data_IF_179091573581
#
_entry.id   IF_179091573581
#
_cell.length_a   1.000
_cell.length_b   1.000
_cell.length_c   1.000
_cell.angle_alpha   90.00
_cell.angle_beta   90.00
_cell.angle_gamma   90.00
#
_symmetry.space_group_name_H-M   'P 1'
#
loop_
_entity.id
_entity.type
_entity.pdbx_description
1 polymer ?
#
# COMPACT_ATOMS: atom_id res chain seq x y z
N UNK A 1 21.82 -2.95 8.13
CA UNK A 1 21.53 -1.64 9.08
C UNK A 1 20.90 -0.26 7.99
N UNK A 2 19.56 -0.10 8.06
CA UNK A 2 18.49 0.77 7.85
C UNK A 2 18.13 1.52 8.98
N UNK A 3 18.08 2.64 8.98
CA UNK A 3 17.07 3.01 9.92
C UNK A 3 15.77 3.17 9.18
N UNK A 4 14.38 2.84 10.13
CA UNK A 4 13.22 2.74 9.68
C UNK A 4 12.76 4.27 8.80
N UNK A 5 13.45 5.37 9.18
CA UNK A 5 13.09 6.64 8.47
C UNK A 5 13.61 6.42 7.00
N UNK A 6 14.61 5.76 6.18
CA UNK A 6 15.23 5.56 5.38
C UNK A 6 14.24 5.13 4.40
N UNK A 7 13.37 4.27 5.14
CA UNK A 7 12.49 3.29 4.53
C UNK A 7 11.07 3.92 4.39
N UNK A 8 10.87 5.20 5.16
CA UNK A 8 9.83 5.62 4.96
C UNK A 8 10.02 7.17 3.92
N UNK A 9 11.21 7.29 3.95
CA UNK A 9 11.67 8.43 2.98
C UNK A 9 11.49 8.16 1.68
N UNK A 10 11.65 6.45 1.23
CA UNK A 10 11.30 5.72 -0.13
C UNK A 10 13.15 5.95 -0.39
N UNK A 11 14.21 6.16 0.25
CA UNK A 11 15.37 5.75 0.01
C UNK A 11 15.64 4.59 0.00
N UNK A 12 15.48 3.69 0.67
CA UNK A 12 15.35 2.63 0.57
C UNK A 12 13.89 1.24 0.26
N UNK A 13 14.02 0.59 -0.82
CA UNK A 13 13.33 -0.58 -0.75
C UNK A 13 13.42 -1.58 0.37
N UNK A 14 12.34 -2.00 1.51
CA UNK A 14 12.67 -2.96 2.28
C UNK A 14 12.56 -4.14 1.72
N UNK A 15 12.88 -5.06 2.36
CA UNK A 15 13.06 -6.74 2.52
C UNK A 15 11.80 -7.22 2.65
N UNK A 16 10.54 -8.26 1.42
CA UNK A 16 9.49 -9.10 1.74
C UNK A 16 9.23 -9.25 3.18
N UNK A 17 8.45 -9.10 4.62
CA UNK A 17 8.31 -9.26 5.47
C UNK A 17 8.22 -10.55 5.25
N UNK A 18 7.93 -12.11 4.60
CA UNK A 18 8.29 -13.18 4.68
C UNK A 18 9.68 -13.95 3.99
N UNK A 19 10.18 -12.76 3.74
CA UNK A 19 12.17 -13.02 4.02
C UNK A 19 12.81 -13.62 5.10
N UNK A 20 12.05 -12.76 6.48
CA UNK A 20 11.94 -12.64 7.52
C UNK A 20 11.77 -14.31 8.55
N UNK A 21 11.28 -14.87 7.85
CA UNK A 21 10.76 -16.06 8.05
C UNK A 21 12.73 -17.14 7.94
N UNK A 22 12.72 -16.72 7.08
CA UNK A 22 14.00 -17.59 6.21
C UNK A 22 15.39 -17.00 7.12
N UNK A 23 15.37 -15.47 7.35
CA UNK A 23 16.63 -14.72 8.38
C UNK A 23 16.66 -14.85 9.39
N UNK A 24 15.55 -15.26 10.31
CA UNK A 24 15.24 -15.40 11.77
C UNK A 24 13.80 -15.67 11.77
N UNK A 25 13.83 -17.34 11.64
CA UNK A 25 12.40 -17.89 12.00
C UNK A 25 11.96 -17.84 13.39
N UNK A 26 12.73 -17.27 14.64
CA UNK A 26 11.79 -17.23 15.46
C UNK A 26 11.50 -16.20 15.92
N UNK A 27 11.78 -15.11 15.52
CA UNK A 27 11.62 -13.63 15.07
C UNK A 27 10.32 -13.27 14.13
N UNK A 28 9.93 -14.16 13.33
CA UNK A 28 9.14 -14.42 12.47
C UNK A 28 7.96 -14.98 13.44
N UNK A 29 8.26 -16.34 13.88
CA UNK A 29 7.31 -16.65 14.29
C UNK A 29 6.51 -15.85 15.67
N UNK A 30 7.11 -15.13 16.52
CA UNK A 30 6.53 -13.96 17.74
C UNK A 30 6.06 -13.12 16.86
N UNK A 31 6.51 -12.94 15.77
CA UNK A 31 5.80 -11.47 14.92
C UNK A 31 4.28 -11.95 14.20
N UNK A 32 4.67 -12.95 14.04
CA UNK A 32 3.22 -14.14 13.59
C UNK A 32 1.87 -14.04 14.78
N UNK A 33 2.60 -14.34 16.12
CA UNK A 33 1.61 -14.76 17.17
C UNK A 33 1.25 -13.39 17.79
N UNK A 34 2.01 -12.26 17.83
CA UNK A 34 1.74 -10.91 17.93
C UNK A 34 0.50 -10.05 17.22
N UNK A 35 0.54 -10.65 16.15
CA UNK A 35 0.29 -9.87 15.01
C UNK A 35 -1.50 -10.55 14.54
N UNK A 36 -1.04 -11.67 15.05
CA UNK A 36 -2.96 -12.88 15.18
C UNK A 36 -3.32 -12.20 16.33
N UNK A 37 -2.98 -11.73 17.84
CA UNK A 37 -3.41 -11.21 18.84
C UNK A 37 -4.08 -9.84 18.66
N UNK A 38 -2.88 -8.90 17.68
CA UNK A 38 -3.70 -8.07 17.74
C UNK A 38 -5.07 -7.70 16.94
N UNK A 39 -4.95 -8.32 15.90
CA UNK A 39 -6.54 -8.14 14.59
C UNK A 39 -7.12 -8.99 15.81
N UNK A 40 -7.15 -10.44 16.54
CA UNK A 40 -8.56 -10.27 17.32
C UNK A 40 -8.63 -9.50 18.33
N UNK A 41 -7.88 -8.77 18.61
CA UNK A 41 -7.85 -7.65 20.59
C UNK A 41 -8.47 -6.52 19.32
N UNK A 42 -8.53 -6.28 18.72
CA UNK A 42 -8.65 -4.44 17.79
C UNK A 42 -10.03 -5.19 16.46
N UNK A 43 -10.43 -6.54 16.33
CA UNK A 43 -11.41 -6.81 15.53
C UNK A 43 -11.37 -6.15 14.25
N UNK A 44 -9.71 -5.76 13.44
CA UNK A 44 -9.40 -5.02 12.53
C UNK A 44 -7.98 -4.90 11.98
N UNK A 45 -7.37 -4.89 10.75
CA UNK A 45 -6.26 -4.54 10.83
C UNK A 45 -5.62 -3.60 11.20
N UNK A 46 -4.01 -4.09 11.68
CA UNK A 46 -3.38 -3.11 12.10
C UNK A 46 -2.33 -3.06 11.41
N UNK A 47 -1.61 -1.32 11.31
CA UNK A 47 -0.26 -1.04 10.90
C UNK A 47 0.01 -1.23 12.20
N UNK A 48 1.79 -1.71 12.20
CA UNK A 48 2.56 -1.55 13.40
C UNK A 48 4.03 -1.77 13.02
N UNK A 49 4.53 -1.01 13.75
CA UNK A 49 6.16 -1.08 13.55
C UNK A 49 6.73 -1.79 14.45
N UNK A 50 7.99 -2.54 14.44
CA UNK A 50 9.14 -3.57 15.20
C UNK A 50 10.57 -3.43 15.04
N UNK A 51 11.19 -3.90 15.86
CA UNK A 51 12.53 -3.71 15.78
C UNK A 51 13.16 -4.95 16.09
N UNK A 52 13.86 -5.30 15.85
CA UNK A 52 14.85 -6.72 16.17
C UNK A 52 15.97 -6.45 16.92
N UNK A 53 16.47 -6.77 18.17
CA UNK A 53 17.70 -6.26 18.68
C UNK A 53 18.32 -8.09 19.69
N UNK A 54 18.96 -8.24 19.29
CA UNK A 54 19.92 -9.22 19.72
C UNK A 54 18.94 -10.04 19.95
N UNK A 55 18.40 -11.03 18.72
CA UNK A 55 17.31 -11.64 18.36
C UNK A 55 16.00 -11.52 18.92
N UNK A 56 15.41 -10.51 19.96
CA UNK A 56 14.36 -10.18 20.23
C UNK A 56 14.10 -9.54 19.70
N UNK A 57 12.59 -9.49 19.52
CA UNK A 57 11.52 -8.43 18.75
C UNK A 57 10.80 -7.89 19.38
N UNK A 58 10.77 -6.43 19.20
CA UNK A 58 10.38 -5.46 19.92
C UNK A 58 9.06 -4.65 19.10
N UNK A 59 8.27 -4.75 19.76
CA UNK A 59 6.86 -4.27 19.01
C UNK A 59 6.86 -2.21 19.79
N UNK A 60 6.79 -1.75 18.68
CA UNK A 60 7.33 -0.21 18.74
C UNK A 60 6.08 0.52 19.07
N UNK A 61 4.51 0.59 17.96
CA UNK A 61 3.87 0.89 17.95
C UNK A 61 2.50 0.02 16.88
N UNK A 62 1.10 0.29 17.19
CA UNK A 62 0.46 -0.36 16.58
C UNK A 62 -0.82 0.68 15.99
N UNK A 63 -1.46 0.84 15.27
CA UNK A 63 -2.34 1.84 15.00
C UNK A 63 -3.78 1.01 13.76
N UNK A 64 -4.75 1.41 13.60
CA UNK A 64 -5.55 1.14 12.29
C UNK A 64 -5.23 1.53 11.25
N UNK A 65 -5.02 0.42 10.53
CA UNK A 65 -4.65 0.44 8.88
C UNK A 65 -5.04 1.16 8.16
N UNK A 66 -4.75 2.26 7.95
CA UNK A 66 -5.41 3.19 6.30
C UNK A 66 -5.49 2.65 4.96
N UNK A 67 -6.65 2.32 4.67
CA UNK A 67 -7.09 1.66 3.34
C UNK A 67 -7.64 2.22 2.41
N UNK A 68 -7.89 1.84 1.25
CA UNK A 68 -8.63 1.94 0.62
C UNK A 68 -9.79 1.54 0.38
N UNK A 69 -10.94 1.89 -0.26
CA UNK A 69 -12.46 1.64 -0.16
C UNK A 69 -12.72 -0.03 -0.57
N UNK A 70 -11.75 -0.05 -1.50
CA UNK A 70 -12.06 -2.10 -2.02
C UNK A 70 -11.26 -2.38 -1.02
N UNK A 71 -9.81 -2.23 -0.27
CA UNK A 71 -9.32 -2.73 0.57
C UNK A 71 -10.42 -2.73 2.02
N UNK A 72 -10.62 -1.84 2.46
CA UNK A 72 -12.07 -2.00 3.43
C UNK A 72 -13.00 -3.10 3.05
N UNK A 73 -13.26 -3.33 2.13
CA UNK A 73 -14.74 -4.10 1.77
C UNK A 73 -13.91 -5.97 1.42
N UNK A 74 -12.88 -5.37 1.16
CA UNK A 74 -12.26 -7.38 1.18
C UNK A 74 -11.94 -7.39 2.75
N UNK A 75 -10.76 -6.67 3.35
CA UNK A 75 -11.01 -6.66 4.32
C UNK A 75 -12.30 -7.13 5.40
N UNK A 76 -12.89 -6.39 5.93
CA UNK A 76 -14.30 -6.64 6.42
C UNK A 76 -14.80 -7.54 5.96
N UNK A 77 -14.80 -8.40 4.56
CA UNK A 77 -15.40 -9.40 4.07
C UNK A 77 -14.81 -11.21 4.99
N UNK A 78 -13.17 -10.46 4.90
CA UNK A 78 -11.82 -11.89 5.68
C UNK A 78 -12.43 -11.61 6.80
N UNK A 79 -12.36 -10.56 7.68
CA UNK A 79 -12.83 -10.90 8.77
C UNK A 79 -14.26 -11.58 9.09
N UNK A 80 -14.99 -11.56 8.56
CA UNK A 80 -16.47 -12.09 8.50
C UNK A 80 -16.12 -13.41 8.16
N UNK A 81 -15.36 -13.82 7.38
CA UNK A 81 -15.42 -15.15 6.88
C UNK A 81 -14.66 -16.09 7.87
N UNK A 82 -13.59 -15.20 8.66
CA UNK A 82 -12.83 -15.85 9.93
C UNK A 82 -13.31 -15.81 11.11
N UNK A 83 -14.89 -15.30 11.15
CA UNK A 83 -15.40 -14.99 12.40
C UNK A 83 -14.72 -14.19 13.63
N UNK A 84 -14.18 -12.99 13.21
CA UNK A 84 -13.70 -12.26 14.01
C UNK A 84 -14.53 -11.31 14.25
N UNK A 85 -15.47 -11.07 13.14
CA UNK A 85 -16.62 -10.10 13.33
C UNK A 85 -17.66 -10.27 12.55
N UNK A 86 -19.26 -9.71 13.26
CA UNK A 86 -20.30 -10.34 12.62
C UNK A 86 -20.58 -9.58 11.56
N UNK A 87 -21.40 -10.17 10.55
CA UNK A 87 -22.21 -9.02 9.36
C UNK A 87 -22.18 -7.99 9.53
N UNK A 88 -22.65 -7.34 10.66
CA UNK A 88 -23.14 -6.26 11.13
C UNK A 88 -21.95 -5.18 11.78
N UNK A 89 -21.17 -5.88 12.19
CA UNK A 89 -19.71 -5.23 12.56
C UNK A 89 -18.78 -4.90 11.39
N UNK A 90 -19.12 -6.23 10.60
CA UNK A 90 -18.33 -6.03 8.83
C UNK A 90 -18.29 -4.27 8.51
N UNK A 91 -19.82 -4.26 8.40
CA UNK A 91 -20.28 -3.30 7.24
C UNK A 91 -20.26 -1.54 8.19
N UNK A 92 -20.00 -2.10 9.67
CA UNK A 92 -19.30 -0.92 9.74
C UNK A 92 -17.81 -0.31 9.82
N UNK A 93 -16.95 -1.27 9.43
CA UNK A 93 -15.69 -1.14 8.67
C UNK A 93 -15.57 -0.32 7.88
N UNK A 94 -16.83 -0.36 7.19
CA UNK A 94 -16.12 -0.17 5.69
C UNK A 94 -16.90 1.61 5.45
N UNK A 95 -16.23 2.54 5.85
CA UNK A 95 -16.88 3.72 4.96
C UNK A 95 -17.29 4.14 4.35
N UNK A 96 -18.67 4.60 4.31
CA UNK A 96 -19.49 4.76 2.59
C UNK A 96 -18.70 5.92 1.64
N UNK A 97 -18.32 6.90 2.34
CA UNK A 97 -17.51 8.02 1.45
C UNK A 97 -16.17 7.27 0.90
N UNK A 98 -15.61 5.99 1.34
CA UNK A 98 -14.59 5.39 0.65
C UNK A 98 -15.11 4.76 -0.77
N UNK A 99 -16.52 4.52 -0.38
CA UNK A 99 -16.88 3.35 -1.68
C UNK A 99 -16.92 4.11 -3.22
N UNK A 100 -16.79 5.25 -2.74
CA UNK A 100 -17.04 6.43 -3.87
C UNK A 100 -15.85 6.30 -5.12
N UNK A 101 -14.65 5.91 -4.16
CA UNK A 101 -13.03 5.29 -5.11
C UNK A 101 -13.42 4.16 -5.75
N UNK A 102 -14.34 3.27 -5.36
CA UNK A 102 -14.75 2.43 -5.75
C UNK A 102 -14.98 3.06 -7.51
N UNK A 103 -15.65 3.48 -7.86
CA UNK A 103 -16.67 4.48 -9.19
C UNK A 103 -14.86 5.18 -10.07
N UNK A 104 -13.90 5.13 -9.56
CA UNK A 104 -12.72 5.40 -10.23
C UNK A 104 -12.46 5.08 -11.57
N UNK A 105 -12.15 5.79 -12.43
CA UNK A 105 -11.96 5.15 -13.60
C UNK A 105 -11.00 3.83 -14.08
N UNK A 106 -11.23 3.14 -14.89
CA UNK A 106 -10.57 2.01 -14.91
C UNK A 106 -10.67 1.71 -16.13
N UNK A 107 -9.39 0.89 -16.63
CA UNK A 107 -9.71 0.40 -18.00
C UNK A 107 -10.42 -1.21 -18.00
N UNK A 108 -11.33 -1.08 -19.39
CA UNK A 108 -11.79 -2.59 -19.68
C UNK A 108 -11.06 -3.33 -19.57
N UNK A 109 -11.15 -5.08 -18.77
CA UNK A 109 -10.27 -6.33 -19.06
C UNK A 109 -10.15 -6.78 -20.47
N UNK A 110 -10.93 -6.38 -21.11
CA UNK A 110 -10.91 -6.94 -22.11
C UNK A 110 -10.01 -6.37 -23.49
N UNK A 111 -9.61 -4.28 -23.32
CA UNK A 111 -9.27 -4.15 -23.80
C UNK A 111 -7.04 -4.32 -23.80
N UNK A 112 -7.26 -4.39 -22.14
CA UNK A 112 -5.63 -5.21 -21.98
C UNK A 112 -5.37 -6.35 -22.44
N UNK A 113 -6.34 -6.93 -22.96
CA UNK A 113 -6.02 -8.71 -23.74
C UNK A 113 -5.09 -8.59 -24.68
N UNK A 114 -3.65 -9.02 -24.98
CA UNK A 114 -2.55 -8.88 -25.77
C UNK A 114 -1.83 -7.68 -25.87
N UNK A 115 -1.73 -6.41 -24.94
CA UNK A 115 -1.18 -5.28 -25.14
C UNK A 115 0.01 -5.90 -23.99
N UNK A 116 1.37 -5.67 -24.33
CA UNK A 116 2.20 -5.90 -23.50
C UNK A 116 2.45 -4.92 -22.43
N UNK A 117 3.06 -5.56 -21.16
CA UNK A 117 2.85 -4.38 -20.31
C UNK A 117 4.62 -4.43 -19.86
N UNK A 118 4.56 -3.05 -19.97
CA UNK A 118 5.86 -2.06 -20.50
C UNK A 118 6.61 -2.23 -18.79
N UNK A 119 6.30 -2.23 -17.81
CA UNK A 119 6.94 -2.41 -16.69
C UNK A 119 5.35 -2.35 -15.24
N UNK A 120 5.89 -2.23 -14.39
CA UNK A 120 4.87 -2.62 -13.12
C UNK A 120 5.77 -1.55 -11.69
N UNK A 121 5.03 -1.07 -11.19
CA UNK A 121 4.96 -0.28 -10.07
C UNK A 121 4.18 -0.95 -8.80
N UNK A 122 4.76 -0.35 -7.47
CA UNK A 122 3.34 -0.41 -6.46
C UNK A 122 2.46 0.62 -6.61
N UNK A 123 1.04 -0.13 -6.40
CA UNK A 123 0.11 0.88 -6.79
C UNK A 123 -0.04 1.39 -5.29
N UNK A 124 -0.61 3.01 -5.12
CA UNK A 124 -0.44 3.85 -4.11
C UNK A 124 -1.58 4.53 -4.32
N UNK A 125 -2.68 5.00 -5.67
CA UNK A 125 -3.78 4.80 -5.19
C UNK A 125 -4.65 4.53 -6.08
N UNK A 126 -6.16 4.10 -6.80
CA UNK A 126 -6.77 3.43 -7.02
C UNK A 126 -6.69 4.58 -8.50
N UNK A 127 -7.10 3.98 -10.05
CA UNK A 127 -7.96 4.91 -11.22
C UNK A 127 -6.80 4.19 -12.39
N UNK A 128 -7.20 5.06 -13.50
CA UNK A 128 -6.15 4.78 -14.62
C UNK A 128 -6.30 6.19 -15.12
N UNK A 129 -4.86 6.24 -15.77
CA UNK A 129 -4.78 7.54 -16.18
C UNK A 129 -3.38 7.09 -18.03
N UNK A 130 -4.38 7.89 -18.50
CA UNK A 130 -3.43 7.91 -20.14
C UNK A 130 -2.47 9.29 -19.94
N UNK A 131 -1.61 9.41 -20.99
CA UNK A 131 -0.39 10.23 -21.29
C UNK A 131 0.54 10.10 -22.01
N UNK A 132 1.40 11.30 -22.16
CA UNK A 132 2.69 11.18 -22.46
C UNK A 132 3.97 10.66 -21.26
N UNK A 133 4.72 9.44 -21.70
CA UNK A 133 5.66 9.29 -20.80
C UNK A 133 6.56 10.54 -20.20
N UNK A 134 7.01 10.98 -19.30
CA UNK A 134 8.46 11.84 -18.68
C UNK A 134 9.03 10.72 -17.56
N UNK A 135 10.06 11.18 -17.51
CA UNK A 135 11.31 10.89 -16.60
C UNK A 135 11.99 11.95 -15.77
N UNK A 136 11.37 12.85 -15.62
CA UNK A 136 11.29 14.49 -14.86
C UNK A 136 10.53 15.10 -14.28
N UNK A 137 10.40 15.21 -13.27
CA UNK A 137 8.99 16.25 -12.38
C UNK A 137 9.04 17.64 -13.40
N UNK A 138 10.35 18.15 -13.62
CA UNK A 138 10.75 19.66 -14.21
C UNK A 138 9.93 19.52 -15.79
N UNK A 139 10.27 18.26 -16.52
CA UNK A 139 9.50 17.67 -17.57
C UNK A 139 8.27 17.74 -17.42
N UNK A 140 7.76 16.74 -16.22
CA UNK A 140 6.15 17.16 -16.43
C UNK A 140 5.43 18.71 -16.82
N UNK A 141 5.80 19.28 -15.19
CA UNK A 141 5.81 20.49 -15.33
C UNK A 141 5.40 21.44 -16.58
N UNK A 142 6.25 21.27 -17.46
CA UNK A 142 6.51 21.99 -18.70
C UNK A 142 5.60 21.88 -19.65
N UNK A 143 5.33 20.31 -19.85
CA UNK A 143 4.77 19.49 -20.22
C UNK A 143 3.07 19.50 -20.52
N UNK A 144 2.90 19.60 -18.58
CA UNK A 144 1.68 19.71 -18.59
C UNK A 144 0.88 21.68 -19.05
N UNK A 145 1.86 22.72 -18.42
CA UNK A 145 2.03 23.74 -18.85
C UNK A 145 1.66 24.03 -20.45
N UNK A 146 1.93 22.96 -21.17
CA UNK A 146 1.63 22.63 -22.60
C UNK A 146 0.28 22.24 -22.85
N UNK A 147 -0.32 22.31 -21.90
CA UNK A 147 -2.05 21.46 -22.11
C UNK A 147 -1.45 20.20 -22.80
N UNK A 148 -0.27 19.14 -22.38
CA UNK A 148 -0.12 17.87 -22.34
C UNK A 148 -0.63 17.18 -21.66
N UNK A 149 -1.19 16.11 -21.32
CA UNK A 149 -1.64 14.84 -20.80
C UNK A 149 -0.27 14.16 -20.33
N UNK A 150 0.75 14.28 -19.42
CA UNK A 150 1.86 13.55 -18.80
C UNK A 150 1.61 11.99 -17.62
N UNK A 151 2.39 11.21 -17.87
CA UNK A 151 2.49 9.67 -16.80
C UNK A 151 4.03 10.50 -16.34
N UNK A 152 4.57 10.55 -15.39
CA UNK A 152 5.80 10.90 -14.71
C UNK A 152 6.41 9.53 -14.34
N UNK A 153 6.77 9.25 -15.27
CA UNK A 153 7.87 7.58 -14.64
C UNK A 153 8.99 7.88 -13.91
N UNK A 154 9.14 7.51 -12.72
CA UNK A 154 10.27 7.08 -12.01
C UNK A 154 10.93 5.88 -11.61
N UNK A 155 12.31 5.44 -10.71
CA UNK A 155 12.75 4.73 -10.48
C UNK A 155 11.88 4.40 -8.69
N UNK A 156 11.85 5.50 -8.02
CA UNK A 156 11.28 5.85 -7.07
C UNK A 156 11.21 6.99 -7.09
N UNK A 157 10.04 7.62 -6.41
CA UNK A 157 9.20 8.67 -6.40
C UNK A 157 9.70 9.70 -5.17
N UNK A 158 10.15 10.53 -4.84
CA UNK A 158 10.48 11.24 -3.93
C UNK A 158 10.00 12.72 -3.70
N UNK A 159 9.83 13.11 -1.79
CA UNK A 159 8.81 14.19 -2.05
C UNK A 159 9.65 15.61 -2.99
N UNK A 160 10.74 15.41 -3.38
CA UNK A 160 11.02 16.65 -5.01
C UNK A 160 10.08 16.66 -5.97
N UNK A 161 9.73 15.11 -6.42
CA UNK A 161 8.75 14.88 -7.23
C UNK A 161 7.19 15.76 -7.26
N UNK A 162 6.65 15.85 -5.91
CA UNK A 162 5.55 16.30 -5.90
C UNK A 162 4.85 17.50 -6.47
N UNK A 163 5.70 18.33 -7.33
CA UNK A 163 5.36 19.18 -8.03
C UNK A 163 5.66 19.08 -9.43
N UNK A 164 5.78 17.60 -9.86
CA UNK A 164 5.69 17.25 -11.35
C UNK A 164 4.43 16.14 -11.25
N UNK A 165 3.54 15.75 -9.97
CA UNK A 165 3.08 15.06 -9.78
C UNK A 165 1.08 15.66 -9.80
N UNK A 166 1.54 17.30 -9.97
CA UNK A 166 -0.17 17.83 -9.39
C UNK A 166 -0.03 18.12 -10.89
#
# INVERSE_FOLDING_TARGET
NAQGEDVVAGIRTPLQITELETLMPKAYAELRAITTRLEKHYKDIQDFEFTIQDDRLFMLQTRSGKRTGYAAVVIATDLMKEKLVTPKEALLLVDPEALSQLLAPGFDPKEWKGIPVATKGLPASPGAACGQVVFSSERAVEWTSQGKTVILVRRETVPDDIHGMW
#
